data_IF_595605304886
#
_entry.id   IF_595605304886
#
_cell.length_a   1.000
_cell.length_b   1.000
_cell.length_c   1.000
_cell.angle_alpha   90.00
_cell.angle_beta   90.00
_cell.angle_gamma   90.00
#
_symmetry.space_group_name_H-M   'P 1'
#
loop_
_entity.id
_entity.type
_entity.pdbx_description
1 polymer ?
#
# COMPACT_ATOMS: atom_id res chain seq x y z
N UNK A 1 -5.62 36.00 7.98
CA UNK A 1 -6.12 35.17 6.70
C UNK A 1 -5.72 33.83 7.60
N UNK A 2 -6.91 33.37 7.94
CA UNK A 2 -7.36 32.27 8.23
C UNK A 2 -7.14 30.82 7.66
N UNK A 3 -6.39 29.86 7.90
CA UNK A 3 -6.35 28.63 7.17
C UNK A 3 -7.30 27.63 7.27
N UNK A 4 -8.34 28.14 6.08
CA UNK A 4 -9.22 27.03 6.30
C UNK A 4 -8.81 25.68 6.30
N UNK A 5 -8.97 24.59 7.28
CA UNK A 5 -8.92 23.46 7.76
C UNK A 5 -8.77 22.53 5.92
N UNK A 6 -7.85 21.83 6.34
CA UNK A 6 -7.83 21.25 4.83
C UNK A 6 -8.31 19.83 5.14
N UNK A 7 -8.58 18.91 3.90
CA UNK A 7 -9.00 17.50 4.00
C UNK A 7 -8.32 16.53 3.05
N UNK A 8 -7.75 15.52 3.53
CA UNK A 8 -7.22 14.38 2.70
C UNK A 8 -7.36 12.97 3.14
N UNK A 9 -7.47 11.94 2.36
CA UNK A 9 -7.64 10.63 2.95
C UNK A 9 -8.66 10.50 3.88
N UNK A 10 -9.77 10.88 4.22
CA UNK A 10 -10.52 11.11 4.93
C UNK A 10 -10.26 11.56 6.25
N UNK A 11 -9.13 12.42 6.47
CA UNK A 11 -8.95 13.35 7.50
C UNK A 11 -9.47 14.72 7.88
N UNK A 12 -9.59 15.36 8.76
CA UNK A 12 -9.69 16.83 8.15
C UNK A 12 -8.36 17.06 9.30
N UNK A 13 -7.65 17.97 8.50
CA UNK A 13 -6.46 18.92 9.44
C UNK A 13 -6.91 20.41 9.47
N UNK A 14 -6.83 20.43 10.63
CA UNK A 14 -6.92 22.16 11.99
C UNK A 14 -5.60 22.75 11.39
N UNK A 15 -6.05 24.27 11.55
CA UNK A 15 -5.32 25.14 11.04
C UNK A 15 -4.10 25.02 11.88
N UNK A 16 -3.64 24.95 13.18
CA UNK A 16 -3.00 23.96 13.85
C UNK A 16 -1.77 23.19 13.89
N UNK A 17 -2.72 21.99 13.12
CA UNK A 17 -1.86 21.01 12.89
C UNK A 17 -1.19 21.54 11.10
N UNK A 18 -1.74 22.05 10.61
CA UNK A 18 -1.01 22.96 8.96
C UNK A 18 -0.37 23.73 9.58
N UNK A 19 -0.07 24.61 10.35
CA UNK A 19 1.33 25.43 11.10
C UNK A 19 1.99 24.46 11.32
N UNK A 20 2.20 23.63 12.46
CA UNK A 20 2.84 22.50 12.50
C UNK A 20 3.50 21.65 11.14
N UNK A 21 2.81 20.76 10.38
CA UNK A 21 3.49 21.23 9.16
C UNK A 21 4.34 21.47 8.42
N UNK A 22 3.92 23.08 8.18
CA UNK A 22 4.86 23.90 7.95
C UNK A 22 6.04 24.08 8.68
N UNK A 23 6.02 24.17 9.75
CA UNK A 23 7.24 24.09 11.06
C UNK A 23 8.00 23.06 10.55
N UNK A 24 7.56 21.84 10.40
CA UNK A 24 8.48 20.73 10.21
C UNK A 24 9.09 20.75 9.00
N UNK A 25 8.52 21.02 7.98
CA UNK A 25 9.37 21.19 6.23
C UNK A 25 10.26 21.84 6.75
N UNK A 26 10.01 23.24 6.85
CA UNK A 26 11.30 24.70 7.65
C UNK A 26 12.15 24.01 8.22
N UNK A 27 12.14 23.34 8.83
CA UNK A 27 13.02 22.68 10.32
C UNK A 27 13.65 21.98 10.06
N UNK A 28 13.02 20.83 8.91
CA UNK A 28 14.25 19.68 8.73
C UNK A 28 13.90 19.19 6.97
N UNK A 29 14.80 20.51 6.57
CA UNK A 29 15.34 20.99 5.31
C UNK A 29 15.98 19.99 4.38
N UNK A 30 16.79 19.34 5.21
CA UNK A 30 17.78 18.07 5.04
C UNK A 30 16.96 16.77 4.76
N UNK A 31 15.57 16.32 5.10
CA UNK A 31 14.76 14.89 5.06
C UNK A 31 14.59 15.35 3.76
N UNK A 32 14.42 13.71 2.89
CA UNK A 32 13.85 13.59 2.31
C UNK A 32 12.38 14.07 2.06
N UNK A 33 11.54 14.03 1.01
CA UNK A 33 9.85 14.02 0.67
C UNK A 33 9.27 13.42 1.67
N UNK A 34 9.72 11.79 1.70
CA UNK A 34 9.27 10.32 2.42
C UNK A 34 9.37 10.77 3.94
N UNK A 35 10.79 10.98 4.54
CA UNK A 35 11.38 11.15 5.64
C UNK A 35 10.15 12.34 6.38
N UNK A 36 10.18 13.78 6.23
CA UNK A 36 9.32 14.34 6.29
C UNK A 36 8.00 14.25 6.43
N UNK A 37 7.25 13.21 5.27
CA UNK A 37 5.95 12.38 5.48
C UNK A 37 5.85 11.64 6.94
N UNK A 38 7.05 10.72 6.71
CA UNK A 38 6.99 10.07 8.40
C UNK A 38 6.92 10.82 9.51
N UNK A 39 8.20 11.67 9.43
CA UNK A 39 7.77 12.64 10.82
C UNK A 39 6.11 13.45 11.03
N UNK A 40 6.13 13.90 9.97
CA UNK A 40 4.39 14.47 10.39
C UNK A 40 3.14 13.69 10.83
N UNK A 41 3.48 12.12 9.91
CA UNK A 41 2.36 11.31 10.80
C UNK A 41 2.96 10.87 11.87
N UNK A 42 4.37 10.54 12.59
CA UNK A 42 4.65 10.34 14.23
C UNK A 42 3.94 11.63 14.97
N UNK A 43 4.35 12.89 13.94
CA UNK A 43 3.79 14.03 15.40
C UNK A 43 2.21 14.26 15.21
N UNK A 44 1.62 14.28 14.28
CA UNK A 44 0.17 13.61 13.96
C UNK A 44 -0.71 12.75 14.57
N UNK A 45 0.09 12.12 15.02
CA UNK A 45 -0.70 10.58 15.05
C UNK A 45 -1.17 10.20 13.87
N UNK A 46 -0.72 10.02 12.77
CA UNK A 46 -1.44 9.61 11.44
C UNK A 46 -0.99 8.37 11.04
N UNK A 47 -2.14 7.53 11.85
CA UNK A 47 -1.65 5.72 11.34
C UNK A 47 -2.68 5.63 10.73
N UNK A 48 -2.49 4.09 10.16
CA UNK A 48 -3.56 2.80 9.91
C UNK A 48 -4.04 2.19 11.58
N UNK A 49 -5.25 1.44 11.52
CA UNK A 49 -5.58 0.68 12.32
C UNK A 49 -4.53 -0.31 12.65
N UNK A 50 -3.54 -1.29 11.84
CA UNK A 50 -2.50 -1.71 12.39
C UNK A 50 -1.12 -0.99 12.71
N UNK A 51 -1.19 0.07 13.07
CA UNK A 51 0.00 0.71 13.72
C UNK A 51 1.00 1.49 12.99
N UNK A 52 0.97 1.52 11.67
CA UNK A 52 1.41 2.19 10.47
C UNK A 52 1.49 3.33 10.15
N UNK A 53 2.17 3.80 10.07
CA UNK A 53 2.14 5.31 9.34
C UNK A 53 1.54 5.61 8.04
N UNK A 54 0.56 6.33 7.95
CA UNK A 54 -0.12 7.15 6.34
C UNK A 54 1.12 7.72 5.83
N UNK A 55 2.37 7.15 5.85
CA UNK A 55 3.35 8.14 5.28
C UNK A 55 3.25 8.30 3.94
N UNK A 56 2.96 7.55 3.03
CA UNK A 56 2.37 7.57 1.44
C UNK A 56 1.32 9.13 1.40
N UNK A 57 0.15 8.25 1.88
CA UNK A 57 -0.83 9.55 1.57
C UNK A 57 -0.38 11.46 2.38
N UNK A 58 0.17 10.90 4.01
CA UNK A 58 1.13 12.26 3.66
C UNK A 58 2.04 12.63 2.76
N UNK A 59 2.89 11.90 1.90
CA UNK A 59 3.59 12.43 1.29
C UNK A 59 3.08 13.08 -0.08
N UNK A 60 1.89 12.80 -0.22
CA UNK A 60 0.96 13.12 -1.23
C UNK A 60 0.01 14.05 -0.83
N UNK A 61 0.04 14.36 0.32
CA UNK A 61 -0.86 15.66 0.74
C UNK A 61 0.14 16.67 1.11
N UNK A 62 1.00 16.22 1.13
CA UNK A 62 2.64 17.55 1.37
C UNK A 62 2.55 17.92 -0.10
N UNK A 63 2.34 17.24 -1.13
CA UNK A 63 2.68 17.68 -2.71
C UNK A 63 1.54 18.01 -3.09
N UNK A 64 0.46 18.00 -2.43
CA UNK A 64 -0.82 19.13 -2.91
C UNK A 64 -0.44 20.30 -2.08
N UNK A 65 0.07 20.02 -1.38
CA UNK A 65 -0.25 21.86 -0.18
C UNK A 65 1.05 22.38 -1.08
N UNK A 66 1.98 22.26 -1.47
CA UNK A 66 3.15 22.44 -1.95
C UNK A 66 2.24 22.98 -3.60
N UNK A 67 1.94 22.15 -4.27
CA UNK A 67 0.54 22.34 -5.79
C UNK A 67 -0.20 23.57 -4.97
N UNK A 68 -0.65 23.61 -3.88
CA UNK A 68 -1.86 24.70 -3.40
C UNK A 68 -0.79 26.44 -2.89
N UNK A 69 0.68 26.49 -2.72
CA UNK A 69 1.24 27.20 -2.65
C UNK A 69 1.13 27.75 -1.44
N UNK A 70 0.51 26.16 -0.32
CA UNK A 70 0.64 26.58 1.01
C UNK A 70 2.60 26.22 1.78
N UNK A 71 3.18 25.49 0.98
CA UNK A 71 4.81 24.89 1.53
C UNK A 71 5.58 24.90 0.44
N UNK A 72 6.59 25.01 0.79
CA UNK A 72 7.86 24.53 -0.24
C UNK A 72 8.57 23.39 0.13
N UNK A 73 8.34 22.27 -0.65
CA UNK A 73 9.22 20.79 -0.01
C UNK A 73 10.40 21.16 -0.40
N UNK A 74 11.11 20.18 -0.39
CA UNK A 74 12.72 20.10 -0.73
C UNK A 74 12.62 19.42 -1.88
N UNK A 75 14.12 19.39 -2.75
CA UNK A 75 13.60 19.06 -4.39
C UNK A 75 13.75 17.77 -4.58
N UNK A 76 13.26 16.97 -5.36
CA UNK A 76 12.94 15.64 -5.83
C UNK A 76 14.35 14.91 -5.70
N UNK A 77 15.04 14.19 -5.00
CA UNK A 77 15.79 13.57 -4.95
C UNK A 77 15.78 12.42 -6.41
N UNK A 78 16.88 12.26 -6.98
CA UNK A 78 16.26 10.60 -8.26
C UNK A 78 16.48 9.41 -7.20
N UNK A 79 14.81 8.98 -7.61
CA UNK A 79 14.42 7.88 -7.32
C UNK A 79 15.27 6.67 -7.68
N UNK A 80 14.88 5.30 -6.91
CA UNK A 80 15.85 3.94 -7.23
C UNK A 80 14.83 3.85 -8.46
N UNK A 81 15.34 2.94 -9.48
CA UNK A 81 14.66 2.43 -10.85
C UNK A 81 13.70 1.47 -10.25
N UNK A 82 12.75 1.79 -11.19
CA UNK A 82 11.76 1.22 -11.17
C UNK A 82 11.82 -0.53 -11.04
N UNK A 83 11.22 -1.11 -10.00
CA UNK A 83 11.61 -2.45 -9.78
C UNK A 83 11.10 -3.59 -10.50
N UNK A 84 12.31 -4.56 -10.86
CA UNK A 84 12.25 -5.84 -11.29
C UNK A 84 10.94 -6.62 -11.68
N UNK A 85 9.92 -6.72 -12.61
CA UNK A 85 9.14 -7.62 -12.99
C UNK A 85 8.76 -8.30 -11.79
N UNK A 86 8.15 -8.67 -10.95
CA UNK A 86 7.53 -9.61 -9.96
C UNK A 86 8.02 -11.27 -10.44
N UNK A 87 9.09 -12.14 -10.23
CA UNK A 87 9.03 -13.52 -10.62
C UNK A 87 7.57 -14.58 -10.38
N UNK A 88 7.28 -15.06 -11.09
CA UNK A 88 6.22 -15.90 -10.66
C UNK A 88 6.99 -17.17 -10.93
N UNK A 89 7.12 -18.07 -9.49
CA UNK A 89 7.82 -19.05 -9.06
C UNK A 89 6.89 -20.22 -10.00
N UNK A 90 7.69 -21.47 -9.92
CA UNK A 90 7.27 -21.95 -10.97
C UNK A 90 7.51 -23.79 -10.46
N UNK A 91 6.49 -24.64 -9.54
CA UNK A 91 7.00 -25.71 -8.43
C UNK A 91 5.80 -26.87 -8.89
N UNK A 92 5.91 -27.76 -8.64
CA UNK A 92 5.14 -28.77 -8.64
C UNK A 92 3.65 -28.69 -7.69
N UNK A 93 4.01 -27.69 -6.93
CA UNK A 93 2.62 -27.23 -6.32
C UNK A 93 1.56 -26.64 -7.27
N UNK A 94 2.38 -25.64 -8.16
CA UNK A 94 1.66 -25.15 -9.18
C UNK A 94 0.76 -25.70 -10.27
N UNK A 95 1.31 -26.94 -10.33
CA UNK A 95 0.93 -28.08 -11.41
C UNK A 95 -0.59 -28.12 -11.49
N UNK A 96 -1.61 -28.46 -12.47
CA UNK A 96 -2.89 -28.51 -12.35
C UNK A 96 -2.93 -30.10 -11.60
N UNK A 97 -4.00 -30.33 -10.97
CA UNK A 97 -4.46 -31.50 -10.06
C UNK A 97 -4.99 -32.48 -10.78
N UNK A 98 -5.78 -33.13 -10.50
CA UNK A 98 -6.71 -34.05 -10.78
C UNK A 98 -7.88 -33.47 -11.09
N UNK A 99 -8.76 -33.20 -12.45
CA UNK A 99 -9.83 -32.50 -12.49
C UNK A 99 -10.92 -32.90 -12.03
N UNK A 100 -11.88 -32.06 -10.79
CA UNK A 100 -12.75 -32.45 -10.39
C UNK A 100 -14.08 -32.38 -11.02
N UNK A 101 -14.88 -33.54 -11.20
CA UNK A 101 -15.91 -33.51 -11.99
C UNK A 101 -17.06 -34.15 -11.11
N UNK A 102 -18.64 -33.19 -10.79
CA UNK A 102 -19.15 -33.90 -10.33
C UNK A 102 -20.06 -32.46 -9.96
N UNK A 103 -21.56 -32.74 -8.72
CA UNK A 103 -21.93 -32.08 -8.13
C UNK A 103 -21.54 -31.39 -6.84
N UNK A 104 -21.34 -30.05 -6.71
CA UNK A 104 -20.55 -29.56 -5.38
C UNK A 104 -20.94 -30.54 -4.41
N UNK A 105 -21.95 -31.12 -4.37
CA UNK A 105 -22.14 -31.71 -2.76
C UNK A 105 -21.69 -32.52 -2.59
N UNK A 106 -20.56 -33.54 -3.84
CA UNK A 106 -20.26 -34.91 -3.50
C UNK A 106 -18.27 -33.94 -3.78
N UNK A 107 -18.31 -33.14 -3.83
CA UNK A 107 -16.92 -32.46 -3.56
C UNK A 107 -16.46 -31.92 -2.55
N UNK A 108 -18.05 -31.71 -0.99
CA UNK A 108 -17.85 -31.07 -0.16
C UNK A 108 -16.61 -31.85 0.60
N UNK A 109 -16.04 -30.97 1.88
CA UNK A 109 -15.63 -30.06 2.22
C UNK A 109 -14.69 -29.40 1.05
N UNK A 110 -15.53 -27.68 0.91
CA UNK A 110 -14.23 -26.70 0.12
C UNK A 110 -13.91 -26.44 1.40
N UNK A 111 -12.23 -25.91 1.29
CA UNK A 111 -12.24 -25.28 3.07
C UNK A 111 -11.12 -23.99 1.89
N UNK A 112 -11.45 -22.61 2.20
CA UNK A 112 -11.62 -21.70 2.01
C UNK A 112 -10.13 -21.33 3.16
N UNK A 113 -8.78 -20.97 2.51
CA UNK A 113 -7.86 -20.46 3.72
C UNK A 113 -7.71 -19.04 3.43
N UNK A 114 -7.67 -18.42 4.80
CA UNK A 114 -6.73 -16.59 4.44
C UNK A 114 -5.11 -17.05 4.10
N UNK A 115 -4.57 -16.72 3.01
CA UNK A 115 -3.15 -16.23 2.71
C UNK A 115 -2.60 -15.54 4.30
N UNK A 116 -1.63 -16.12 4.65
CA UNK A 116 -0.71 -15.21 5.80
C UNK A 116 0.06 -15.18 5.81
N UNK A 117 1.24 -16.46 5.40
CA UNK A 117 2.13 -16.53 4.98
C UNK A 117 2.91 -16.59 3.90
N UNK A 118 4.91 -16.24 4.39
CA UNK A 118 5.34 -16.14 3.12
C UNK A 118 5.00 -16.94 1.54
N UNK A 119 5.08 -18.54 2.23
CA UNK A 119 4.47 -19.92 1.41
C UNK A 119 3.45 -19.56 0.51
N UNK A 120 2.58 -18.98 1.22
CA UNK A 120 1.08 -18.94 0.93
C UNK A 120 1.19 -17.90 -0.10
N UNK A 121 1.42 -16.82 0.29
CA UNK A 121 2.00 -15.78 -0.95
C UNK A 121 2.32 -16.45 -2.13
N UNK A 122 3.54 -17.09 -2.07
CA UNK A 122 4.51 -17.24 -3.13
C UNK A 122 3.47 -18.55 -3.94
N UNK A 123 2.76 -19.11 -3.33
CA UNK A 123 1.72 -20.04 -4.11
C UNK A 123 0.70 -19.77 -4.26
N UNK A 124 -0.18 -18.50 -3.78
CA UNK A 124 -0.77 -18.01 -4.67
C UNK A 124 -0.51 -17.22 -5.75
N UNK A 125 0.69 -16.97 -5.66
CA UNK A 125 1.38 -15.59 -6.81
C UNK A 125 1.24 -16.79 -8.14
N UNK A 126 1.99 -18.31 -7.89
CA UNK A 126 2.02 -18.98 -8.46
C UNK A 126 0.52 -19.58 -9.42
N UNK A 127 -0.09 -19.89 -8.65
CA UNK A 127 -1.27 -20.53 -9.28
C UNK A 127 -1.92 -19.50 -10.14
N UNK A 128 -2.16 -17.89 -9.83
CA UNK A 128 -2.56 -17.03 -10.39
C UNK A 128 -1.84 -16.96 -11.99
N UNK A 129 -0.45 -16.88 -11.59
CA UNK A 129 0.53 -16.17 -12.75
C UNK A 129 0.81 -17.07 -13.80
N UNK A 130 0.13 -19.08 -13.56
CA UNK A 130 0.30 -20.10 -14.43
C UNK A 130 -1.32 -19.72 -15.04
N UNK A 131 -2.52 -19.75 -14.25
CA UNK A 131 -3.75 -20.32 -14.64
C UNK A 131 -5.12 -19.37 -14.90
N UNK A 132 -4.36 -18.12 -14.45
CA UNK A 132 -5.40 -16.94 -14.74
C UNK A 132 -4.99 -16.23 -15.96
N UNK A 133 -5.71 -16.38 -16.95
CA UNK A 133 -5.55 -15.56 -18.49
C UNK A 133 -4.67 -14.27 -18.27
N UNK A 134 -4.76 -13.17 -17.36
CA UNK A 134 -4.53 -12.07 -17.38
C UNK A 134 -2.73 -12.24 -16.56
N UNK A 135 -2.63 -13.74 -15.76
CA UNK A 135 -1.20 -13.94 -15.45
C UNK A 135 -1.47 -12.76 -13.87
N UNK A 136 -0.43 -12.92 -13.11
CA UNK A 136 -0.10 -12.92 -11.30
C UNK A 136 0.51 -11.16 -11.72
N UNK A 137 -0.27 -10.46 -11.48
CA UNK A 137 -0.33 -8.60 -11.15
C UNK A 137 -0.08 -7.92 -10.25
N UNK A 138 0.40 -7.35 -9.33
CA UNK A 138 0.99 -6.58 -8.56
C UNK A 138 -0.43 -5.46 -7.62
N UNK A 139 -1.78 -6.14 -7.10
CA UNK A 139 -3.29 -6.06 -7.23
C UNK A 139 -2.71 -4.28 -6.16
N UNK A 140 -4.27 -3.37 -7.09
CA UNK A 140 -3.69 -2.34 -6.32
C UNK A 140 -4.77 -2.46 -4.82
N UNK A 141 -4.52 -1.43 -3.88
CA UNK A 141 -5.17 -1.40 -2.66
C UNK A 141 -5.28 -2.38 -1.67
N UNK A 142 -6.10 -2.47 -0.53
CA UNK A 142 -6.43 -3.55 0.17
C UNK A 142 -7.28 -4.47 -0.63
N UNK A 143 -6.37 -5.65 -0.23
CA UNK A 143 -7.03 -6.58 -0.63
C UNK A 143 -7.11 -8.02 0.83
N UNK A 144 -7.73 -8.92 0.47
CA UNK A 144 -8.01 -10.43 0.93
C UNK A 144 -7.27 -11.61 -0.16
N UNK A 145 -6.88 -12.65 -0.10
CA UNK A 145 -6.38 -13.54 -0.43
C UNK A 145 -6.57 -15.10 -0.16
N UNK A 146 -7.24 -16.04 -0.53
CA UNK A 146 -7.76 -17.55 -0.09
C UNK A 146 -7.03 -18.51 -1.05
N UNK A 147 -6.37 -19.21 -0.29
CA UNK A 147 -6.35 -20.70 -0.99
C UNK A 147 -7.28 -21.94 -1.30
N UNK A 148 -7.82 -22.27 -2.18
CA UNK A 148 -8.69 -23.45 -2.01
C UNK A 148 -8.62 -24.46 -2.01
N UNK A 149 -8.49 -26.03 -1.12
CA UNK A 149 -8.37 -27.37 -0.71
C UNK A 149 -9.50 -27.97 -1.18
#
# INVERSE_FOLDING_TARGET
MGTSGASFSGRRFRASELSLIREVVVSCDGLSRMELARTVCELLDWKRPNGNLKARECREFLERLEGEGHLELPEKRPGKPIGTRTRIPHTERGDPAETLEGELGDIRPVVLEVVRSGEQRLLFRELVGRHHYLGHAVPFGAQLRYLVY
#
